data_IF_899293692925
#
_entry.id   IF_899293692925
#
_cell.length_a   1.000
_cell.length_b   1.000
_cell.length_c   1.000
_cell.angle_alpha   90.00
_cell.angle_beta   90.00
_cell.angle_gamma   90.00
#
_symmetry.space_group_name_H-M   'P 1'
#
loop_
_entity.id
_entity.type
_entity.pdbx_description
1 polymer ?
#
# COMPACT_ATOMS: atom_id res chain seq x y z
N UNK A 1 40.03 0.13 28.31
CA UNK A 1 38.71 0.42 27.74
C UNK A 1 38.65 1.11 26.20
N UNK A 2 38.49 0.28 25.06
CA UNK A 2 38.60 0.85 24.20
C UNK A 2 37.59 1.01 23.21
N UNK A 3 37.37 2.25 22.52
CA UNK A 3 35.97 2.51 21.81
C UNK A 3 35.77 1.66 20.56
N UNK A 4 35.25 1.00 19.91
CA UNK A 4 35.08 0.61 18.86
C UNK A 4 33.46 1.36 18.34
N UNK A 5 34.52 1.48 17.10
CA UNK A 5 33.36 2.72 15.54
C UNK A 5 33.30 1.72 14.78
N UNK A 6 31.50 0.95 15.82
CA UNK A 6 30.89 0.87 14.78
C UNK A 6 30.45 1.16 12.99
N UNK A 7 30.95 1.22 12.20
CA UNK A 7 30.72 1.48 10.66
C UNK A 7 29.94 1.06 10.13
N UNK A 8 28.58 0.90 10.09
CA UNK A 8 27.36 0.37 9.55
C UNK A 8 27.98 0.48 7.73
N UNK A 9 28.18 -0.88 7.09
CA UNK A 9 27.98 -0.81 6.20
C UNK A 9 27.04 -0.63 5.03
N UNK A 10 26.72 0.27 4.86
CA UNK A 10 25.32 -0.29 4.13
C UNK A 10 24.60 1.19 3.60
N UNK A 11 25.14 2.25 3.77
CA UNK A 11 24.84 3.79 3.18
C UNK A 11 25.05 4.01 2.01
N UNK A 12 26.43 3.81 1.14
CA UNK A 12 26.56 3.86 -0.17
C UNK A 12 26.45 3.02 -0.98
N UNK A 13 26.17 1.61 -0.83
CA UNK A 13 25.53 0.68 -1.92
C UNK A 13 23.93 0.64 -2.42
N UNK A 14 23.46 1.34 -0.62
CA UNK A 14 21.68 1.57 -1.29
C UNK A 14 21.47 2.77 -2.12
N UNK A 15 22.16 4.19 -1.83
CA UNK A 15 22.12 5.23 -2.68
C UNK A 15 22.89 4.15 -4.20
N UNK A 16 23.84 4.00 -4.43
CA UNK A 16 24.52 3.17 -5.85
C UNK A 16 23.46 2.78 -6.38
N UNK A 17 22.26 1.63 -5.87
CA UNK A 17 21.41 0.87 -6.54
C UNK A 17 20.26 1.67 -6.88
N UNK A 18 19.52 2.64 -5.53
CA UNK A 18 18.83 4.15 -6.38
C UNK A 18 18.90 4.28 -7.59
N UNK A 19 20.28 4.79 -7.36
CA UNK A 19 20.25 5.95 -8.81
C UNK A 19 20.27 4.94 -10.26
N UNK A 20 20.58 3.41 -9.97
CA UNK A 20 20.85 2.70 -11.14
C UNK A 20 19.44 1.99 -11.53
N UNK A 21 18.28 1.89 -10.68
CA UNK A 21 16.62 1.63 -10.87
C UNK A 21 16.57 3.28 -11.12
N UNK A 22 16.68 4.13 -11.37
CA UNK A 22 15.96 5.81 -11.94
C UNK A 22 17.05 5.78 -13.33
N UNK A 23 17.94 5.74 -13.52
CA UNK A 23 18.79 5.63 -14.53
C UNK A 23 17.79 4.66 -15.92
N UNK A 24 17.60 3.39 -15.01
CA UNK A 24 16.77 2.28 -16.05
C UNK A 24 15.22 2.83 -16.49
N UNK A 25 14.26 3.03 -15.37
CA UNK A 25 13.69 3.72 -15.19
C UNK A 25 13.46 5.07 -16.52
N UNK A 26 14.22 6.06 -16.13
CA UNK A 26 14.68 7.15 -17.10
C UNK A 26 15.03 6.61 -19.07
N UNK A 27 15.37 5.72 -18.89
CA UNK A 27 15.96 5.34 -19.95
C UNK A 27 15.11 4.23 -20.89
N UNK A 28 13.94 3.28 -19.87
CA UNK A 28 12.78 2.78 -20.91
C UNK A 28 11.87 3.91 -21.02
N UNK A 29 11.60 5.02 -20.27
CA UNK A 29 10.57 6.20 -20.54
C UNK A 29 11.01 6.77 -21.59
N UNK A 30 12.33 7.27 -21.79
CA UNK A 30 12.75 8.17 -22.56
C UNK A 30 12.27 7.15 -24.63
N UNK A 31 12.38 5.94 -24.42
CA UNK A 31 12.59 5.32 -25.56
C UNK A 31 10.91 4.59 -26.03
N UNK A 32 10.47 5.19 -24.92
CA UNK A 32 8.91 5.08 -25.29
C UNK A 32 7.80 6.56 -25.73
N UNK A 33 8.48 7.71 -26.27
CA UNK A 33 8.08 8.62 -26.90
C UNK A 33 7.40 9.83 -25.94
N UNK A 34 7.34 9.51 -24.99
CA UNK A 34 6.60 10.03 -23.54
C UNK A 34 7.09 11.16 -22.97
N UNK A 35 6.46 12.61 -23.49
CA UNK A 35 6.91 13.86 -23.49
C UNK A 35 8.18 14.04 -21.98
N UNK A 36 9.03 13.77 -21.61
CA UNK A 36 9.85 14.44 -20.81
C UNK A 36 9.22 14.70 -19.34
N UNK A 37 8.19 15.94 -19.79
CA UNK A 37 7.84 16.92 -18.94
C UNK A 37 6.50 15.53 -17.88
N UNK A 38 5.84 14.81 -18.61
CA UNK A 38 4.53 13.19 -18.38
C UNK A 38 5.87 12.73 -17.05
N UNK A 39 7.29 12.42 -17.51
CA UNK A 39 7.74 11.05 -17.21
C UNK A 39 8.73 11.72 -15.24
N UNK A 40 8.96 12.99 -15.93
CA UNK A 40 10.01 13.74 -14.41
C UNK A 40 9.40 13.79 -13.30
N UNK A 41 7.62 13.76 -13.08
CA UNK A 41 7.00 13.81 -11.80
C UNK A 41 7.06 12.41 -11.43
N UNK A 42 6.74 11.32 -12.23
CA UNK A 42 6.52 10.01 -12.06
C UNK A 42 7.96 9.51 -11.20
N UNK A 43 9.01 10.16 -12.04
CA UNK A 43 10.34 9.70 -11.97
C UNK A 43 10.80 10.18 -10.12
N UNK A 44 10.48 11.15 -9.82
CA UNK A 44 10.69 12.10 -8.57
C UNK A 44 9.80 10.86 -7.25
N UNK A 45 8.11 10.89 -7.76
CA UNK A 45 7.60 9.60 -6.55
C UNK A 45 8.31 8.42 -7.09
N UNK A 46 8.96 7.35 -7.73
CA UNK A 46 9.17 6.50 -7.80
C UNK A 46 11.01 7.02 -7.03
N UNK A 47 11.66 7.61 -7.33
CA UNK A 47 12.74 7.52 -5.77
C UNK A 47 12.42 8.18 -4.38
N UNK A 48 11.35 8.83 -4.42
CA UNK A 48 10.95 9.01 -2.93
C UNK A 48 10.61 7.54 -2.31
N UNK A 49 9.93 6.57 -3.08
CA UNK A 49 10.10 5.29 -2.44
C UNK A 49 8.17 4.76 -1.89
N UNK A 50 8.46 3.88 -0.92
CA UNK A 50 7.65 3.17 -0.78
C UNK A 50 7.49 3.73 0.55
N UNK A 51 6.47 4.25 1.69
CA UNK A 51 5.83 4.98 1.97
C UNK A 51 4.88 4.37 3.18
N UNK A 52 5.49 4.48 4.63
CA UNK A 52 3.98 3.33 5.60
C UNK A 52 2.94 5.01 5.86
N UNK A 53 3.43 6.13 5.49
CA UNK A 53 2.44 6.86 5.67
C UNK A 53 1.24 7.28 4.85
N UNK A 54 1.70 6.82 3.41
CA UNK A 54 1.23 6.70 2.44
C UNK A 54 0.09 5.10 2.53
N UNK A 55 0.33 4.32 3.11
CA UNK A 55 0.26 2.96 2.81
C UNK A 55 -0.81 2.72 4.19
N UNK A 56 -1.12 3.57 5.19
CA UNK A 56 -1.42 4.03 6.45
C UNK A 56 -2.47 4.74 6.02
N UNK A 57 -2.62 5.97 5.00
CA UNK A 57 -3.83 6.46 4.41
C UNK A 57 -4.77 5.76 3.66
N UNK A 58 -4.24 5.13 2.82
CA UNK A 58 -4.68 4.45 1.63
C UNK A 58 -5.67 3.34 2.44
N UNK A 59 -4.88 2.64 3.51
CA UNK A 59 -6.07 1.85 4.09
C UNK A 59 -7.02 2.32 4.54
N UNK A 60 -7.18 3.57 5.39
CA UNK A 60 -7.90 4.42 5.46
C UNK A 60 -8.89 5.25 4.97
N UNK A 61 -8.56 5.46 3.90
CA UNK A 61 -9.24 5.77 2.65
C UNK A 61 -10.01 5.18 1.96
N UNK A 62 -9.68 3.87 2.13
CA UNK A 62 -10.40 2.50 1.48
C UNK A 62 -11.24 2.38 2.55
N UNK A 63 -11.15 2.18 3.54
CA UNK A 63 -11.64 1.68 5.19
C UNK A 63 -12.93 3.26 5.36
N UNK A 64 -12.53 4.10 4.60
CA UNK A 64 -13.62 5.57 4.90
C UNK A 64 -14.85 4.94 4.10
N UNK A 65 -14.96 4.20 2.73
CA UNK A 65 -16.06 3.69 2.46
C UNK A 65 -16.75 2.95 3.79
N UNK A 66 -16.43 2.29 4.59
CA UNK A 66 -16.77 2.19 5.72
C UNK A 66 -16.53 2.54 7.20
N UNK A 67 -15.64 3.34 7.04
CA UNK A 67 -16.17 4.52 8.34
C UNK A 67 -15.67 3.84 9.91
N UNK A 68 -15.36 2.89 10.01
CA UNK A 68 -16.00 2.43 10.99
C UNK A 68 -14.07 1.32 11.52
N UNK A 69 -13.40 1.77 11.10
CA UNK A 69 -11.90 0.87 11.34
C UNK A 69 -10.73 2.63 11.10
N UNK A 70 -9.98 2.15 11.83
CA UNK A 70 -8.95 2.99 11.82
C UNK A 70 -7.25 1.91 12.09
N UNK A 71 -6.59 2.15 10.67
CA UNK A 71 -5.42 1.58 10.56
C UNK A 71 -4.25 1.99 11.05
N UNK A 72 -3.43 1.42 11.56
CA UNK A 72 -2.05 1.76 11.87
C UNK A 72 -0.82 0.75 12.14
N UNK A 73 0.21 1.02 11.61
CA UNK A 73 1.37 0.20 11.43
C UNK A 73 1.72 -0.28 12.37
N UNK A 74 1.64 -1.92 12.31
CA UNK A 74 2.39 -2.95 12.70
C UNK A 74 4.08 -3.25 12.41
N UNK A 75 3.92 -3.56 11.12
CA UNK A 75 5.49 -3.55 10.79
C UNK A 75 5.53 -3.41 9.17
N UNK A 76 7.12 -3.10 8.78
CA UNK A 76 7.10 -3.31 7.86
C UNK A 76 8.10 -4.35 7.02
N UNK A 77 7.77 -5.38 5.95
CA UNK A 77 8.73 -6.28 5.93
C UNK A 77 8.89 -6.29 3.86
N UNK A 78 9.93 -7.63 3.67
CA UNK A 78 10.27 -7.36 2.00
C UNK A 78 9.33 -9.02 1.59
N UNK A 79 8.47 -9.30 0.86
CA UNK A 79 8.50 -10.10 0.33
C UNK A 79 9.34 -10.86 -0.64
N UNK A 80 9.36 -12.01 -1.28
CA UNK A 80 10.08 -13.07 -1.60
C UNK A 80 10.87 -12.41 -2.84
N UNK A 81 9.90 -11.28 -3.37
CA UNK A 81 10.57 -10.57 -4.16
C UNK A 81 11.12 -9.43 -4.23
N UNK A 82 11.33 -8.89 -2.67
CA UNK A 82 11.78 -7.89 -2.62
C UNK A 82 10.92 -6.36 -2.49
N UNK A 83 9.77 -6.51 -2.50
CA UNK A 83 9.44 -5.76 -2.14
C UNK A 83 8.79 -5.46 -0.96
N UNK A 84 8.62 -4.13 -0.74
CA UNK A 84 8.28 -3.66 0.65
C UNK A 84 6.53 -3.94 0.93
N UNK A 85 5.98 -4.28 2.12
CA UNK A 85 5.06 -4.78 2.37
C UNK A 85 4.49 -4.50 3.43
N UNK A 86 3.54 -3.64 3.98
CA UNK A 86 3.04 -3.01 5.36
C UNK A 86 1.88 -3.94 5.88
N UNK A 87 2.07 -4.14 6.99
CA UNK A 87 1.17 -4.77 7.61
C UNK A 87 0.52 -3.72 8.85
N UNK A 88 -0.78 -3.74 8.51
CA UNK A 88 -1.40 -2.94 9.40
C UNK A 88 -2.62 -3.36 10.02
N UNK A 89 -3.02 -2.88 11.19
CA UNK A 89 -3.93 -3.01 12.48
C UNK A 89 -4.59 -2.48 12.96
N UNK A 90 -5.85 -2.46 12.52
CA UNK A 90 -6.98 -2.12 12.57
C UNK A 90 -7.23 -1.78 14.17
N UNK A 91 -8.08 -0.70 14.72
CA UNK A 91 -8.36 0.12 16.23
C UNK A 91 -9.80 -0.89 16.74
N UNK A 92 -10.14 -2.29 15.79
CA UNK A 92 -11.18 -2.83 15.77
C UNK A 92 -10.90 -3.67 16.88
N UNK A 93 -12.41 -4.64 17.39
CA UNK A 93 -12.26 -5.84 18.08
C UNK A 93 -13.68 -6.63 17.46
N UNK A 94 -13.14 -8.05 16.71
CA UNK A 94 -11.38 -8.12 16.48
C UNK A 94 -11.22 -7.28 15.85
N UNK A 95 -9.64 -7.61 15.43
CA UNK A 95 -8.82 -6.69 15.09
C UNK A 95 -8.58 -7.31 13.69
N UNK A 96 -8.51 -6.31 12.55
CA UNK A 96 -8.68 -6.85 11.07
C UNK A 96 -7.12 -6.09 11.00
N UNK A 97 -6.44 -7.37 9.81
CA UNK A 97 -5.08 -6.92 9.77
C UNK A 97 -5.78 -6.84 8.10
N UNK A 98 -4.67 -5.56 7.53
CA UNK A 98 -4.41 -5.73 6.27
C UNK A 98 -2.64 -5.48 5.47
N UNK A 99 -2.37 -6.48 4.86
CA UNK A 99 -1.11 -6.72 4.27
C UNK A 99 -1.27 -5.29 2.90
N UNK A 100 -0.48 -4.54 3.04
CA UNK A 100 -0.49 -4.13 1.66
C UNK A 100 1.23 -3.66 0.74
N UNK A 101 0.83 -4.07 -0.08
CA UNK A 101 2.64 -4.16 -1.15
C UNK A 101 2.56 -3.12 -1.71
N UNK A 102 3.66 -2.08 -1.77
CA UNK A 102 3.75 -1.32 -2.80
C UNK A 102 4.52 -1.26 -4.14
N UNK A 103 3.32 -1.26 -5.13
CA UNK A 103 4.25 -0.92 -6.58
C UNK A 103 3.69 0.67 -7.10
N UNK A 104 4.43 0.10 -8.35
CA UNK A 104 4.87 1.44 -9.11
C UNK A 104 4.41 1.55 -10.54
N UNK A 105 2.85 2.48 -11.45
CA UNK A 105 2.66 2.04 -12.52
C UNK A 105 3.65 3.63 -13.66
N UNK A 106 3.95 2.74 -14.09
CA UNK A 106 4.89 3.88 -14.72
C UNK A 106 3.46 4.42 -16.24
N UNK A 107 2.87 3.70 -16.82
CA UNK A 107 1.39 3.91 -17.57
C UNK A 107 0.11 3.74 -17.00
N UNK A 108 -1.02 3.92 -17.21
CA UNK A 108 -2.21 4.21 -16.49
C UNK A 108 -2.50 2.64 -16.87
N UNK A 109 -3.12 2.42 -15.75
CA UNK A 109 -3.80 0.91 -16.04
C UNK A 109 -5.48 1.09 -16.88
N UNK A 110 -6.16 -0.11 -17.82
CA UNK A 110 -6.79 0.08 -17.77
C UNK A 110 -8.29 -0.97 -17.29
N UNK A 111 -9.12 -0.83 -16.22
CA UNK A 111 -9.47 -1.83 -15.88
C UNK A 111 -10.82 -1.78 -16.10
N UNK A 112 -11.74 -3.06 -16.61
CA UNK A 112 -12.94 -2.88 -16.38
C UNK A 112 -13.87 -3.39 -15.37
N UNK A 113 -14.26 -2.21 -14.35
CA UNK A 113 -15.43 -2.88 -13.47
C UNK A 113 -16.38 -3.58 -13.49
N UNK A 114 -16.64 -4.65 -12.81
CA UNK A 114 -17.63 -6.02 -12.80
C UNK A 114 -18.75 -4.87 -12.47
N UNK A 115 -19.61 -4.06 -12.95
CA UNK A 115 -20.79 -3.76 -12.27
C UNK A 115 -21.92 -3.89 -13.27
N UNK A 116 -23.09 -3.69 -13.55
CA UNK A 116 -24.23 -4.43 -14.23
C UNK A 116 -24.19 -3.57 -15.69
N UNK A 117 -23.23 -2.53 -15.27
CA UNK A 117 -22.86 -2.01 -17.21
C UNK A 117 -21.09 -1.51 -17.15
N UNK A 118 -20.67 -2.76 -17.68
CA UNK A 118 -19.01 -2.96 -17.61
C UNK A 118 -18.15 -1.12 -17.89
N UNK A 119 -17.70 -0.75 -17.27
CA UNK A 119 -17.50 0.58 -17.34
C UNK A 119 -15.98 0.97 -17.23
N UNK A 120 -15.31 1.41 -18.01
CA UNK A 120 -14.21 1.28 -18.18
C UNK A 120 -13.49 2.31 -16.87
N UNK A 121 -12.53 2.03 -16.15
CA UNK A 121 -11.93 2.39 -14.77
C UNK A 121 -10.82 2.43 -15.33
N UNK A 122 -10.00 3.88 -15.01
CA UNK A 122 -8.42 4.28 -15.49
C UNK A 122 -7.75 4.63 -14.24
N UNK A 123 -6.85 3.84 -13.60
CA UNK A 123 -5.83 4.08 -12.95
C UNK A 123 -4.81 4.91 -13.16
N UNK A 124 -4.33 6.01 -12.59
CA UNK A 124 -3.52 7.06 -13.04
C UNK A 124 -2.19 6.15 -12.51
N UNK A 125 -0.70 6.59 -13.36
CA UNK A 125 0.20 6.36 -13.40
C UNK A 125 0.80 7.04 -11.99
N UNK A 126 1.59 6.51 -10.98
CA UNK A 126 2.07 6.61 -9.73
C UNK A 126 2.07 5.79 -8.97
N UNK A 127 2.63 5.56 -7.88
CA UNK A 127 2.45 4.46 -6.32
C UNK A 127 1.36 3.95 -6.05
N UNK A 128 1.58 3.03 -5.55
CA UNK A 128 -0.24 1.92 -5.30
C UNK A 128 0.00 1.17 -4.43
N UNK A 129 -1.11 0.97 -3.45
CA UNK A 129 -0.83 -0.53 -2.45
C UNK A 129 -1.69 -1.29 -2.72
N UNK A 130 -0.87 -2.68 -2.75
CA UNK A 130 -1.85 -3.93 -3.62
C UNK A 130 -2.25 -4.42 -2.11
N UNK A 131 -3.29 -5.29 -1.78
CA UNK A 131 -3.94 -5.62 -0.92
C UNK A 131 -3.43 -7.11 -1.05
N UNK A 132 -2.63 -7.96 -0.56
CA UNK A 132 -2.08 -8.91 -0.26
C UNK A 132 -2.30 -10.59 0.08
N UNK A 133 -3.04 -9.91 1.35
CA UNK A 133 -3.89 -10.92 2.34
C UNK A 133 -5.92 -10.87 1.90
N UNK A 134 -5.88 -10.36 0.95
CA UNK A 134 -7.52 -10.47 0.63
C UNK A 134 -8.49 -11.22 1.46
N UNK A 135 -8.03 -13.04 1.31
CA UNK A 135 -8.72 -13.54 1.61
C UNK A 135 -8.92 -13.79 3.12
N UNK A 136 -7.63 -13.65 3.64
CA UNK A 136 -7.60 -13.24 5.68
C UNK A 136 -7.73 -11.97 6.04
N UNK A 137 -8.01 -10.53 5.35
CA UNK A 137 -8.57 -9.68 5.20
C UNK A 137 -10.01 -9.91 5.14
N UNK A 138 -11.04 -10.49 4.19
CA UNK A 138 -12.13 -10.73 3.90
C UNK A 138 -13.04 -11.20 5.37
N UNK A 139 -11.88 -12.69 5.38
CA UNK A 139 -12.47 -13.52 6.75
C UNK A 139 -12.91 -12.27 7.83
N UNK A 140 -11.73 -11.92 8.17
CA UNK A 140 -11.79 -11.21 9.16
C UNK A 140 -12.96 -9.98 9.57
N UNK A 141 -13.13 -9.26 7.95
CA UNK A 141 -14.29 -8.21 8.57
C UNK A 141 -15.32 -8.86 8.38
N UNK A 142 -15.90 -9.99 7.93
CA UNK A 142 -16.89 -10.35 7.79
C UNK A 142 -17.20 -11.01 9.74
N UNK A 143 -15.97 -11.53 10.11
CA UNK A 143 -16.35 -11.63 11.26
C UNK A 143 -16.42 -10.76 12.45
N UNK A 144 -15.77 -9.51 11.93
CA UNK A 144 -15.61 -8.39 13.05
C UNK A 144 -17.40 -7.79 12.54
N UNK A 145 -17.79 -7.60 11.27
CA UNK A 145 -19.16 -7.18 10.71
C UNK A 145 -20.40 -8.66 11.72
N UNK A 146 -20.00 -9.58 12.05
CA UNK A 146 -20.75 -10.50 13.06
C UNK A 146 -20.78 -9.83 13.62
N UNK A 147 -19.83 -9.53 14.68
CA UNK A 147 -19.38 -9.50 16.12
C UNK A 147 -20.70 -8.19 16.41
N UNK A 148 -20.63 -7.24 15.19
CA UNK A 148 -20.95 -5.92 15.26
C UNK A 148 -22.80 -6.20 15.30
N UNK A 149 -22.98 -7.33 13.95
CA UNK A 149 -24.13 -7.27 14.63
C UNK A 149 -25.05 -7.75 15.63
N UNK A 150 -24.15 -8.89 16.44
CA UNK A 150 -24.79 -9.31 17.25
C UNK A 150 -24.28 -8.28 18.73
N UNK A 151 -24.16 -6.97 18.74
CA UNK A 151 -24.21 -6.29 20.11
C UNK A 151 -25.00 -5.64 19.44
N UNK A 152 -25.54 -5.10 18.18
CA UNK A 152 -26.50 -4.44 18.20
C UNK A 152 -28.01 -4.76 18.09
N UNK A 153 -28.22 -6.08 18.27
CA UNK A 153 -29.14 -7.77 18.72
C UNK A 153 -28.94 -7.89 20.40
N UNK A 154 -28.37 -7.44 20.99
CA UNK A 154 -28.17 -7.42 22.19
C UNK A 154 -29.56 -7.27 23.24
N UNK A 155 -30.01 -7.18 24.23
CA UNK A 155 -31.18 -7.20 24.71
C UNK A 155 -31.72 -5.94 24.54
N UNK A 156 -32.99 -5.58 23.72
CA UNK A 156 -33.61 -4.16 23.66
C UNK A 156 -34.03 -3.94 25.41
N UNK A 157 -33.53 -3.10 26.00
CA UNK A 157 -33.98 -2.63 27.42
C UNK A 157 -35.30 -2.21 27.10
N UNK A 158 -36.26 -2.79 26.91
CA UNK A 158 -38.07 -2.44 27.35
C UNK A 158 -38.32 -3.08 28.33
N UNK A 159 -37.70 -1.65 29.18
CA UNK A 159 -38.10 -1.99 31.02
C UNK A 159 -38.50 -0.44 31.41
#
# INVERSE_FOLDING_TARGET
MSAVPDARPGAPARARMRHRKIAAALCAAVALGAPAAYLAPLALQYAEGPSAEEAIADANDSAAHNNKAVYSLECEYFDAEGRTVYRLVSDTDPAIVQELRYGFRWLPDVRISPAVVPSPHVDPPGPYYELVNDDEFLNAYFEWERVQERREDGPGERG
#
